data_IF_833968939840
#
_entry.id   IF_833968939840
#
_cell.length_a   1.000
_cell.length_b   1.000
_cell.length_c   1.000
_cell.angle_alpha   90.00
_cell.angle_beta   90.00
_cell.angle_gamma   90.00
#
_symmetry.space_group_name_H-M   'P 1'
#
loop_
_entity.id
_entity.type
_entity.pdbx_description
1 polymer ?
#
# COMPACT_ATOMS: atom_id res chain seq x y z
N UNK A 1 7.64 -6.71 -8.84
CA UNK A 1 8.27 -5.46 -7.31
C UNK A 1 7.21 -5.20 -6.34
N UNK A 2 7.64 -4.62 -4.98
CA UNK A 2 7.44 -4.24 -4.21
C UNK A 2 7.11 -3.07 -4.14
N UNK A 3 5.07 -2.84 -3.44
CA UNK A 3 4.40 -1.76 -3.80
C UNK A 3 4.26 -1.07 -2.42
N UNK A 4 4.40 -0.08 -2.08
CA UNK A 4 3.68 0.89 -0.35
C UNK A 4 2.61 1.17 -1.16
N UNK A 5 1.51 1.11 -0.51
CA UNK A 5 0.01 1.08 -1.06
C UNK A 5 -0.62 2.32 0.59
N UNK A 6 -0.40 3.08 -0.10
CA UNK A 6 -1.46 4.34 1.35
C UNK A 6 -2.70 3.84 1.15
N UNK A 7 -3.24 4.01 2.04
CA UNK A 7 -4.68 3.91 1.96
C UNK A 7 -5.71 4.03 3.41
N UNK A 8 -6.49 4.38 2.93
CA UNK A 8 -8.10 4.77 4.41
C UNK A 8 -8.61 3.64 4.18
N UNK A 9 -9.42 2.80 5.39
CA UNK A 9 -9.99 1.84 5.43
C UNK A 9 -11.88 2.34 4.89
N UNK A 10 -11.78 3.92 5.41
CA UNK A 10 -13.36 3.86 4.65
C UNK A 10 -13.07 4.91 3.31
N UNK A 11 -14.24 4.94 2.63
CA UNK A 11 -14.42 5.18 0.94
C UNK A 11 -15.57 6.27 1.53
N UNK A 12 -16.07 6.15 2.69
CA UNK A 12 -17.61 7.06 2.63
C UNK A 12 -17.49 8.08 3.32
N UNK A 13 -16.21 9.11 3.81
CA UNK A 13 -15.93 9.85 4.49
C UNK A 13 -14.81 10.80 4.12
N UNK A 14 -14.79 11.79 4.25
CA UNK A 14 -13.74 12.72 4.06
C UNK A 14 -12.45 12.05 4.53
N UNK A 15 -11.27 12.38 3.40
CA UNK A 15 -9.87 11.83 4.05
C UNK A 15 -9.78 12.65 4.60
N UNK A 16 -8.98 11.61 6.23
CA UNK A 16 -8.29 12.07 7.30
C UNK A 16 -6.64 11.83 7.41
N UNK A 17 -5.84 13.00 7.60
CA UNK A 17 -4.67 12.82 7.33
C UNK A 17 -3.84 11.62 8.44
N UNK A 18 -4.43 11.63 8.93
CA UNK A 18 -4.27 10.81 10.45
C UNK A 18 -4.51 9.44 10.53
N UNK A 19 -5.45 8.87 9.65
CA UNK A 19 -5.93 7.71 9.52
C UNK A 19 -5.52 7.14 8.39
N UNK A 20 -4.67 7.31 7.29
CA UNK A 20 -3.97 7.35 6.66
C UNK A 20 -2.83 5.98 7.23
N UNK A 21 -3.33 5.05 6.69
CA UNK A 21 -2.32 3.49 6.55
C UNK A 21 -1.97 2.46 5.79
N UNK A 22 -0.71 1.72 5.30
CA UNK A 22 0.06 2.03 4.54
C UNK A 22 0.38 0.08 4.68
N UNK A 23 0.06 -0.49 3.81
CA UNK A 23 0.37 -1.64 3.09
C UNK A 23 1.10 -1.89 2.25
N UNK A 24 1.92 -3.37 2.30
CA UNK A 24 3.29 -3.29 1.00
C UNK A 24 2.98 -4.68 0.88
N UNK A 25 2.90 -5.03 -1.03
CA UNK A 25 2.32 -5.77 -1.90
C UNK A 25 3.16 -5.71 -2.72
N UNK A 26 3.34 -7.20 -2.85
CA UNK A 26 4.28 -7.80 -4.50
C UNK A 26 3.42 -7.86 -5.75
N UNK A 27 3.64 -6.89 -6.91
CA UNK A 27 3.02 -6.97 -8.00
C UNK A 27 3.67 -6.64 -9.19
N UNK A 28 3.58 -6.77 -10.29
CA UNK A 28 4.03 -6.71 -11.47
C UNK A 28 4.29 -5.69 -12.22
N UNK A 29 3.19 -4.37 -11.68
CA UNK A 29 2.82 -3.05 -12.14
C UNK A 29 2.26 -2.08 -10.77
N UNK A 30 1.93 -1.13 -10.75
CA UNK A 30 1.77 -0.30 -10.10
C UNK A 30 0.21 -0.31 -10.22
N UNK A 31 -0.38 -0.46 -11.73
CA UNK A 31 -2.20 -0.49 -11.94
C UNK A 31 -2.19 -1.93 -11.24
N UNK A 32 -1.25 -2.67 -11.08
CA UNK A 32 -1.41 -4.40 -11.04
C UNK A 32 -1.79 -4.27 -9.20
N UNK A 33 -1.05 -3.41 -9.01
CA UNK A 33 -0.87 -3.53 -6.99
C UNK A 33 -2.12 -2.64 -6.60
N UNK A 34 -2.09 -2.32 -7.67
CA UNK A 34 -3.43 -1.13 -6.67
C UNK A 34 -5.35 -1.64 -7.27
N UNK A 35 -5.06 -2.96 -8.21
CA UNK A 35 -6.15 -3.74 -9.12
C UNK A 35 -6.53 -5.24 -7.76
N UNK A 36 -5.08 -5.18 -7.49
CA UNK A 36 -5.26 -6.53 -6.32
C UNK A 36 -5.57 -5.69 -4.94
N UNK A 37 -5.71 -4.92 -4.75
CA UNK A 37 -5.73 -3.97 -3.37
C UNK A 37 -7.47 -3.91 -3.38
N UNK A 38 -7.72 -3.33 -4.69
CA UNK A 38 -9.34 -3.11 -5.21
C UNK A 38 -10.07 -3.76 -5.35
N UNK A 39 -9.55 -5.18 -5.52
CA UNK A 39 -10.46 -6.74 -5.81
C UNK A 39 -10.40 -7.50 -4.35
N UNK A 40 -10.12 -7.01 -3.31
CA UNK A 40 -9.79 -7.98 -2.18
C UNK A 40 -9.79 -7.38 -1.01
N UNK A 41 -10.18 -5.88 -1.14
CA UNK A 41 -10.21 -4.51 -0.02
C UNK A 41 -11.48 -3.94 -0.51
N UNK A 42 -12.35 -3.06 0.76
CA UNK A 42 -13.04 -1.59 0.22
C UNK A 42 -12.22 -0.93 0.61
N UNK A 43 -10.65 -0.89 0.69
CA UNK A 43 -10.00 0.26 0.95
C UNK A 43 -9.99 1.70 -0.47
N UNK A 44 -9.74 2.59 0.50
CA UNK A 44 -9.80 3.54 -0.32
C UNK A 44 -8.23 4.21 -0.86
N UNK A 45 -7.79 3.63 -1.63
CA UNK A 45 -6.32 3.93 -2.05
C UNK A 45 -6.05 5.53 -2.00
N UNK A 46 -5.45 5.78 -1.57
CA UNK A 46 -4.58 7.32 -1.34
C UNK A 46 -3.23 7.57 -3.29
N UNK A 47 -2.76 6.56 -2.55
CA UNK A 47 -0.93 6.50 -3.45
C UNK A 47 -0.45 5.41 -3.65
N UNK A 48 -0.09 4.58 -4.73
CA UNK A 48 0.71 3.48 -5.09
C UNK A 48 2.10 4.25 -5.02
N UNK A 49 2.97 3.34 -4.15
CA UNK A 49 4.67 4.06 -4.45
C UNK A 49 5.26 2.92 -4.81
N UNK A 50 6.35 2.52 -6.14
CA UNK A 50 6.87 1.41 -6.17
C UNK A 50 8.29 1.27 -5.41
N UNK A 51 8.44 0.53 -4.51
CA UNK A 51 9.76 0.49 -3.40
C UNK A 51 11.30 -0.15 -4.10
N UNK A 52 11.95 0.22 -4.17
CA UNK A 52 13.38 0.06 -4.81
C UNK A 52 14.64 -0.28 -4.40
N UNK A 53 15.74 -1.06 -4.47
CA UNK A 53 16.99 -0.43 -3.78
C UNK A 53 17.22 -0.37 -2.15
N UNK A 54 17.60 0.83 -1.84
CA UNK A 54 18.10 1.66 -0.67
C UNK A 54 16.49 1.72 0.37
N UNK A 55 15.67 2.03 -0.47
CA UNK A 55 14.08 2.83 -0.60
C UNK A 55 13.44 1.21 0.88
N UNK A 56 13.35 -0.15 -0.20
CA UNK A 56 12.87 -1.48 0.24
C UNK A 56 14.12 -2.04 0.95
N UNK A 57 14.85 -1.67 1.30
CA UNK A 57 15.66 -2.14 2.60
C UNK A 57 15.72 -1.13 4.01
N UNK A 58 15.56 0.25 3.67
CA UNK A 58 15.20 1.02 4.94
C UNK A 58 13.67 0.49 5.45
N UNK A 59 12.68 0.46 4.90
CA UNK A 59 11.29 -0.13 5.08
C UNK A 59 11.43 -1.10 5.14
N UNK A 60 12.13 -2.35 5.46
CA UNK A 60 11.88 -3.74 5.78
C UNK A 60 12.10 -3.43 7.47
N UNK A 61 13.80 -2.79 7.47
CA UNK A 61 14.88 -2.88 8.53
C UNK A 61 14.21 -1.78 9.90
N UNK A 62 12.85 -0.38 9.00
CA UNK A 62 12.79 0.58 10.05
C UNK A 62 11.04 0.46 10.44
N UNK A 63 10.33 -0.25 9.60
CA UNK A 63 8.74 -0.06 9.39
C UNK A 63 7.65 -1.08 10.36
N UNK A 64 6.76 -1.54 10.35
CA UNK A 64 6.05 -2.44 10.19
C UNK A 64 5.98 -3.23 9.39
N UNK A 65 7.03 -3.62 8.98
CA UNK A 65 7.08 -4.39 7.21
C UNK A 65 6.56 -5.18 7.36
N UNK A 66 5.00 -5.27 6.88
CA UNK A 66 3.95 -6.84 6.70
C UNK A 66 4.03 -7.21 5.36
N UNK A 67 4.41 -8.11 4.46
CA UNK A 67 3.93 -7.73 3.03
C UNK A 67 2.47 -8.53 3.05
N UNK A 68 1.74 -8.43 2.43
CA UNK A 68 0.45 -8.68 2.25
C UNK A 68 -0.08 -9.51 0.94
N UNK A 69 -0.36 -10.72 1.07
CA UNK A 69 -1.15 -11.43 0.23
C UNK A 69 -2.79 -11.57 0.33
N UNK A 70 -3.88 -11.68 -0.86
CA UNK A 70 -4.75 -11.74 -0.72
C UNK A 70 -5.44 -13.78 -1.55
#
# INVERSE_FOLDING_TARGET
MIYKVLYQEVKDRNPKREETQALYIEAESEVAARQLVEDNTEYNIEFVHALEGNHLEYEKENADFKLVSF
#
